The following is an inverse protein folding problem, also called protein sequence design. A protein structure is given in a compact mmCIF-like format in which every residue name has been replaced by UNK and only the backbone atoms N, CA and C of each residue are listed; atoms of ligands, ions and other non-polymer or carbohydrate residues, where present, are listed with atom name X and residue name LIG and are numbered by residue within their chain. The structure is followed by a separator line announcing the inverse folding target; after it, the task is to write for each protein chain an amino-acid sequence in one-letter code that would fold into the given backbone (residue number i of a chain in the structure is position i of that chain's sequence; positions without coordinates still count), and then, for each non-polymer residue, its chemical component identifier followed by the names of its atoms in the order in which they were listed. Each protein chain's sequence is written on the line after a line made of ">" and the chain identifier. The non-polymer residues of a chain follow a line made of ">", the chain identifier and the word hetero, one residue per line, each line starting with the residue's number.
data_IF_453700201639
#
_entry.id   IF_453700201639
#
_cell.length_a   1.000
_cell.length_b   1.000
_cell.length_c   1.000
_cell.angle_alpha   90.00
_cell.angle_beta   90.00
_cell.angle_gamma   90.00
#
_symmetry.space_group_name_H-M   'P 1'
#
loop_
_entity.id
_entity.type
_entity.pdbx_description
1 polymer ?
#
# COMPACT_ATOMS: atom_id res chain seq x y z
N UNK A 1 2.06 -24.83 19.64
CA UNK A 1 2.54 -25.15 18.28
C UNK A 1 2.84 -24.07 17.60
N UNK A 2 3.89 -24.35 17.40
CA UNK A 2 4.91 -23.20 16.40
C UNK A 2 4.40 -23.14 14.97
N UNK A 3 3.35 -22.11 14.76
CA UNK A 3 3.71 -21.69 13.07
C UNK A 3 5.16 -21.18 12.52
N UNK A 4 5.48 -22.23 12.47
CA UNK A 4 7.13 -21.93 10.78
C UNK A 4 6.15 -21.59 9.97
N UNK A 5 6.46 -20.53 9.80
CA UNK A 5 5.94 -19.68 8.49
C UNK A 5 7.19 -20.28 7.31
N UNK A 6 6.43 -21.13 7.05
CA UNK A 6 7.13 -21.57 5.37
C UNK A 6 7.28 -20.54 4.59
N UNK A 7 8.48 -20.07 4.63
CA UNK A 7 8.71 -19.03 3.19
C UNK A 7 9.02 -19.96 2.50
N UNK A 8 8.00 -19.77 1.33
CA UNK A 8 7.78 -20.54 0.01
C UNK A 8 8.98 -20.21 -1.02
N UNK A 9 9.78 -21.02 -1.38
CA UNK A 9 10.79 -20.73 -2.27
C UNK A 9 10.89 -19.36 -3.32
N UNK A 10 9.86 -19.64 -3.75
CA UNK A 10 9.50 -18.16 -5.01
C UNK A 10 9.17 -16.91 -3.74
N UNK A 11 8.91 -16.98 -2.45
CA UNK A 11 8.74 -15.51 -2.46
C UNK A 11 10.00 -14.79 -1.76
N UNK A 12 11.11 -15.80 -1.16
CA UNK A 12 12.06 -15.68 -1.05
C UNK A 12 13.29 -15.00 -2.38
N UNK A 13 12.96 -15.91 -3.28
CA UNK A 13 13.80 -15.49 -4.78
C UNK A 13 13.16 -14.02 -4.78
N UNK A 14 12.29 -13.65 -5.34
CA UNK A 14 11.41 -12.35 -5.80
C UNK A 14 11.23 -11.25 -4.82
N UNK A 15 11.58 -11.64 -3.27
CA UNK A 15 12.08 -10.60 -2.26
C UNK A 15 13.87 -10.34 -2.55
N UNK A 16 14.58 -11.16 -2.88
CA UNK A 16 16.13 -11.54 -3.36
C UNK A 16 16.21 -10.71 -4.78
N UNK A 17 15.16 -10.93 -5.57
CA UNK A 17 15.20 -10.02 -6.82
C UNK A 17 14.92 -8.38 -6.96
N UNK A 18 13.57 -8.09 -5.87
CA UNK A 18 12.94 -7.00 -5.92
C UNK A 18 14.14 -6.43 -4.91
N UNK A 19 14.72 -6.79 -4.03
CA UNK A 19 16.01 -5.83 -3.05
C UNK A 19 16.97 -5.39 -3.93
N UNK A 20 16.83 -5.59 -5.48
CA UNK A 20 17.86 -5.01 -5.75
C UNK A 20 16.88 -3.82 -6.73
N UNK A 21 17.42 -2.64 -6.46
CA UNK A 21 16.72 -1.06 -6.87
C UNK A 21 16.47 -1.26 -8.50
N UNK A 22 17.44 -2.14 -9.06
CA UNK A 22 17.76 -1.70 -10.62
C UNK A 22 16.39 -2.97 -10.75
N UNK A 23 16.27 -4.21 -10.53
CA UNK A 23 15.49 -4.79 -10.63
C UNK A 23 13.54 -4.06 -10.34
N UNK A 24 13.54 -3.72 -9.14
CA UNK A 24 12.14 -2.78 -9.09
C UNK A 24 12.31 -1.26 -9.50
N UNK A 25 12.68 -1.11 -10.03
CA UNK A 25 12.81 0.15 -11.14
C UNK A 25 11.49 -0.43 -12.06
N UNK A 26 12.70 -1.64 -12.75
CA UNK A 26 12.44 -2.30 -14.15
C UNK A 26 10.58 -2.47 -13.87
N UNK A 27 10.91 -3.40 -12.51
CA UNK A 27 9.37 -3.54 -12.60
C UNK A 27 8.08 -2.61 -12.08
N UNK A 28 8.67 -1.15 -11.67
CA UNK A 28 7.84 -0.38 -11.25
C UNK A 28 7.63 0.40 -12.75
N UNK A 29 8.42 0.32 -13.81
CA UNK A 29 8.50 0.96 -15.38
C UNK A 29 7.37 0.12 -16.25
N UNK A 30 7.36 -1.21 -15.92
CA UNK A 30 6.54 -1.92 -16.49
C UNK A 30 5.06 -1.85 -15.77
N UNK A 31 4.56 -2.13 -14.70
CA UNK A 31 3.47 -2.29 -13.78
C UNK A 31 2.68 -1.20 -13.20
N UNK A 32 3.68 -0.16 -13.17
CA UNK A 32 3.06 1.40 -12.24
C UNK A 32 2.02 2.04 -13.32
N UNK A 33 0.32 2.22 -12.72
CA UNK A 33 -0.44 3.03 -13.48
C UNK A 33 -0.37 4.10 -14.50
N UNK A 34 -0.35 4.40 -15.73
CA UNK A 34 0.02 5.30 -16.66
C UNK A 34 -0.25 6.72 -15.95
N UNK A 35 -1.32 7.03 -14.75
CA UNK A 35 -1.77 8.16 -14.34
C UNK A 35 -0.50 8.36 -12.95
N UNK A 36 0.52 7.70 -12.50
CA UNK A 36 0.81 7.81 -11.66
C UNK A 36 2.17 7.76 -11.81
N UNK A 37 2.39 6.92 -12.97
CA UNK A 37 3.93 6.70 -13.39
C UNK A 37 4.83 7.97 -13.79
N UNK A 38 4.30 8.92 -14.17
CA UNK A 38 4.44 10.31 -15.15
C UNK A 38 5.25 11.76 -13.52
N UNK A 39 4.30 11.21 -12.81
CA UNK A 39 4.42 11.64 -10.97
C UNK A 39 5.71 11.10 -10.64
N UNK A 40 6.13 10.31 -10.89
CA UNK A 40 7.49 9.78 -9.75
C UNK A 40 8.16 9.61 -10.71
N UNK A 41 10.08 10.31 -9.77
CA UNK A 41 11.46 9.56 -10.50
C UNK A 41 11.77 8.95 -10.00
N UNK A 42 11.46 7.67 -10.80
CA UNK A 42 12.19 6.32 -10.18
C UNK A 42 13.42 6.02 -10.25
N UNK A 43 14.45 7.38 -10.53
CA UNK A 43 15.24 7.15 -10.64
C UNK A 43 16.30 7.39 -9.16
N UNK A 44 14.98 7.95 -8.62
CA UNK A 44 15.19 7.66 -6.76
C UNK A 44 14.83 6.96 -6.00
N UNK A 45 14.44 5.79 -6.75
CA UNK A 45 14.17 4.53 -5.77
C UNK A 45 15.13 4.17 -4.64
N UNK A 46 14.47 4.15 -3.42
CA UNK A 46 15.17 3.10 -2.79
C UNK A 46 14.25 2.69 -1.54
N UNK A 47 14.62 1.35 -1.44
CA UNK A 47 14.09 0.27 0.11
C UNK A 47 13.73 0.93 1.09
N UNK A 48 12.99 1.13 1.65
CA UNK A 48 12.60 1.90 2.87
C UNK A 48 13.32 0.97 3.71
N UNK A 49 14.12 1.31 4.67
CA UNK A 49 14.82 0.86 5.63
C UNK A 49 13.80 0.30 6.49
N UNK A 50 14.53 -0.41 7.27
CA UNK A 50 13.84 -1.19 8.00
C UNK A 50 12.99 -0.45 9.55
N UNK A 51 14.08 0.32 9.63
CA UNK A 51 14.18 1.20 10.43
C UNK A 51 12.62 2.67 10.37
N UNK A 52 12.29 2.51 8.63
CA UNK A 52 11.24 3.34 8.54
C UNK A 52 10.10 2.31 8.32
N UNK A 53 9.86 1.20 8.91
CA UNK A 53 9.07 0.43 9.28
C UNK A 53 8.65 0.11 10.97
N UNK A 54 8.04 0.62 11.26
CA UNK A 54 7.48 0.21 12.81
C UNK A 54 7.26 -1.20 13.47
N UNK A 55 7.97 -1.27 14.24
CA UNK A 55 7.85 -3.00 14.86
C UNK A 55 6.73 -3.32 14.73
N UNK A 56 5.41 -2.66 14.60
CA UNK A 56 4.34 -3.42 14.41
C UNK A 56 3.95 -3.61 13.16
N UNK A 57 4.41 -2.57 12.31
CA UNK A 57 4.76 -2.73 10.66
C UNK A 57 5.33 -4.09 10.35
N UNK A 58 7.06 -4.59 10.64
CA UNK A 58 7.87 -5.40 10.58
C UNK A 58 6.96 -6.27 11.29
N UNK A 59 6.49 -6.38 11.86
CA UNK A 59 6.25 -8.29 12.22
C UNK A 59 4.97 -8.40 11.46
N UNK A 60 4.23 -7.48 11.11
CA UNK A 60 2.97 -8.00 10.14
C UNK A 60 3.02 -8.39 8.67
N UNK A 61 4.20 -7.86 8.25
CA UNK A 61 4.58 -7.30 6.93
C UNK A 61 5.68 -7.65 6.65
N UNK A 62 6.03 -8.60 5.99
CA UNK A 62 7.14 -8.78 5.21
C UNK A 62 7.54 -8.66 3.68
N UNK A 63 6.45 -7.22 3.87
CA UNK A 63 6.46 -6.72 2.39
C UNK A 63 7.13 -5.48 1.89
N UNK A 64 7.79 -5.48 0.48
CA UNK A 64 8.93 -4.61 0.61
C UNK A 64 8.04 -3.28 0.14
N UNK A 65 8.65 -2.47 0.77
CA UNK A 65 8.43 -1.05 0.78
C UNK A 65 9.22 -0.13 0.44
N UNK A 66 8.90 0.71 -0.79
CA UNK A 66 10.03 1.66 -1.51
C UNK A 66 9.50 2.98 -1.27
N UNK A 67 10.63 3.72 -1.60
CA UNK A 67 10.58 5.27 -0.93
C UNK A 67 11.16 5.93 -2.84
N UNK A 68 10.38 6.97 -3.11
CA UNK A 68 10.78 7.63 -4.34
C UNK A 68 9.91 9.04 -4.25
N UNK A 69 10.81 9.94 -5.07
CA UNK A 69 10.05 11.77 -5.49
C UNK A 69 9.24 11.34 -5.84
N UNK A 70 8.62 12.99 -6.07
CA UNK A 70 7.77 13.46 -6.83
C UNK A 70 7.96 14.90 -7.56
N UNK A 71 6.47 14.67 -8.34
CA UNK A 71 6.43 16.35 -8.89
C UNK A 71 6.31 17.15 -7.81
N UNK A 72 5.98 17.15 -6.98
CA UNK A 72 4.99 18.24 -6.01
C UNK A 72 6.12 18.27 -5.00
N UNK A 73 7.49 18.02 -4.92
CA UNK A 73 8.54 18.14 -3.93
C UNK A 73 8.58 17.22 -3.11
N UNK A 74 9.45 17.48 -2.03
CA UNK A 74 9.57 16.17 -0.71
C UNK A 74 8.57 15.62 -0.14
N UNK A 75 8.14 14.94 -0.78
CA UNK A 75 7.00 14.09 -0.36
C UNK A 75 7.53 12.60 -1.04
N UNK A 76 7.34 11.46 0.11
CA UNK A 76 8.24 10.17 -0.50
C UNK A 76 6.91 8.91 -0.93
N UNK A 77 6.54 9.15 -1.83
CA UNK A 77 5.65 7.60 -2.79
C UNK A 77 5.76 6.58 -1.62
N UNK A 78 5.06 6.01 -0.86
CA UNK A 78 5.64 4.87 -0.34
C UNK A 78 4.58 3.55 -1.40
N UNK A 79 5.48 3.07 -2.14
CA UNK A 79 5.10 1.50 -2.67
C UNK A 79 5.24 0.72 -1.92
N UNK A 80 4.33 0.12 -1.48
CA UNK A 80 3.96 -1.48 -1.28
C UNK A 80 3.51 -2.36 -1.93
N UNK A 81 4.60 -3.29 -2.39
CA UNK A 81 4.56 -4.55 -2.96
C UNK A 81 4.22 -5.63 -1.92
N UNK A 82 2.99 -6.51 -1.96
CA UNK A 82 2.31 -7.41 -1.30
C UNK A 82 2.61 -8.60 -2.30
N UNK A 83 3.65 -9.78 -1.85
CA UNK A 83 3.63 -11.06 -2.87
C UNK A 83 3.00 -11.84 -2.81
N UNK A 84 1.52 -12.52 -3.28
CA UNK A 84 1.19 -13.51 -2.58
C UNK A 84 0.57 -14.61 -3.98
N UNK A 85 0.75 -16.15 -3.11
CA UNK A 85 0.84 -16.90 -3.72
C UNK A 85 -0.39 -17.69 -3.83
N UNK A 86 -1.67 -17.39 -2.39
CA UNK A 86 -2.72 -18.00 -2.57
C UNK A 86 -3.50 -17.11 -2.19
N UNK A 87 -4.80 -16.65 -3.52
CA UNK A 87 -5.39 -15.34 -3.00
C UNK A 87 -6.29 -15.29 -1.83
N UNK A 88 -6.21 -14.17 -1.56
CA UNK A 88 -7.02 -13.43 -0.30
C UNK A 88 -8.26 -12.61 -0.27
N UNK A 89 -9.68 -13.06 0.32
CA UNK A 89 -10.61 -12.22 0.24
C UNK A 89 -10.43 -11.18 0.92
N UNK A 90 -10.07 -10.84 1.45
CA UNK A 90 -9.54 -9.36 2.41
C UNK A 90 -8.22 -8.60 1.72
N UNK A 91 -7.58 -8.96 0.75
CA UNK A 91 -6.53 -8.41 0.61
C UNK A 91 -6.43 -6.65 -0.12
N UNK A 92 -8.04 -6.54 -0.79
CA UNK A 92 -8.31 -5.51 -0.70
C UNK A 92 -7.87 -4.67 0.50
N UNK A 93 -8.48 -4.88 1.60
CA UNK A 93 -8.19 -4.18 2.77
C UNK A 93 -6.84 -4.18 3.59
N UNK A 94 -6.18 -5.39 3.37
CA UNK A 94 -4.96 -5.38 4.21
C UNK A 94 -4.09 -4.35 3.37
N UNK A 95 -3.95 -4.26 1.95
CA UNK A 95 -3.63 -3.49 0.96
C UNK A 95 -3.80 -1.97 1.21
N UNK A 96 -4.94 -1.62 1.68
CA UNK A 96 -5.13 0.31 2.33
C UNK A 96 -4.43 0.49 4.05
N UNK A 97 -5.14 -1.06 4.59
CA UNK A 97 -4.20 -0.86 6.35
C UNK A 97 -2.92 -0.24 5.79
N UNK A 98 -2.22 -0.97 5.32
CA UNK A 98 -0.72 -1.25 5.44
C UNK A 98 -0.89 0.51 4.56
N UNK A 99 -1.34 0.92 3.62
CA UNK A 99 -1.05 2.24 3.20
C UNK A 99 -1.42 3.13 4.07
N UNK A 100 -2.82 3.26 4.80
CA UNK A 100 -2.95 3.77 5.76
C UNK A 100 -1.73 3.98 7.62
N UNK A 101 -1.45 2.95 7.34
CA UNK A 101 0.04 3.01 8.23
C UNK A 101 0.98 3.68 7.87
N UNK A 102 2.00 3.76 6.51
CA UNK A 102 2.75 4.03 5.69
C UNK A 102 2.62 5.79 6.03
N UNK A 103 1.22 5.87 5.60
CA UNK A 103 0.59 7.27 5.40
C UNK A 103 1.04 8.05 7.08
N UNK A 104 0.71 7.31 7.73
CA UNK A 104 0.19 7.57 8.97
C UNK A 104 2.19 7.45 9.82
N UNK A 105 2.99 6.86 9.43
CA UNK A 105 4.18 6.97 10.00
C UNK A 105 4.67 8.13 9.06
N UNK A 106 4.54 8.70 8.29
CA UNK A 106 4.96 9.58 7.61
C UNK A 106 4.80 10.73 8.15
N UNK A 107 3.43 11.25 8.72
CA UNK A 107 2.89 12.23 9.24
C UNK A 107 3.70 12.05 10.74
N UNK A 108 3.68 11.14 11.51
CA UNK A 108 4.94 10.51 13.11
C UNK A 108 5.89 11.59 12.51
N UNK A 109 6.74 11.65 11.11
CA UNK A 109 8.21 12.22 10.92
C UNK A 109 8.27 14.07 11.28
N UNK A 110 6.90 14.15 11.39
CA UNK A 110 6.71 15.45 11.41
C UNK A 110 6.37 16.51 9.66
N UNK A 111 5.87 15.69 9.07
CA UNK A 111 5.67 16.38 7.87
C UNK A 111 4.17 16.59 8.15
N UNK A 112 3.47 17.52 7.21
CA UNK A 112 2.41 18.39 7.50
C UNK A 112 1.20 17.73 6.80
N UNK A 113 1.78 16.86 5.64
CA UNK A 113 0.43 16.02 4.01
C UNK A 113 1.10 14.91 4.57
N UNK A 114 0.22 14.26 3.67
CA UNK A 114 -0.31 12.41 3.47
C UNK A 114 0.59 12.66 2.07
N UNK A 115 1.72 11.39 1.80
CA UNK A 115 2.24 11.00 0.81
C UNK A 115 1.18 10.34 0.17
N UNK A 116 1.56 10.24 -1.29
CA UNK A 116 0.71 9.36 -2.64
C UNK A 116 1.51 7.53 -2.01
N UNK A 117 0.32 6.98 -1.70
CA UNK A 117 0.76 5.50 -1.38
C UNK A 117 0.49 4.88 -2.33
N UNK A 118 1.23 4.21 -3.22
CA UNK A 118 0.28 3.14 -3.91
C UNK A 118 0.60 1.88 -3.61
N UNK A 119 -0.22 1.03 -3.01
CA UNK A 119 -0.33 -0.60 -2.84
C UNK A 119 -0.18 -1.29 -4.74
N UNK A 120 0.72 -2.18 -4.64
CA UNK A 120 0.52 -2.82 -5.75
C UNK A 120 0.42 -4.72 -4.56
N UNK A 121 -0.31 -5.50 -5.71
CA UNK A 121 -0.64 -6.91 -5.18
C UNK A 121 0.36 -7.39 -6.12
N UNK A 122 1.28 -8.06 -5.89
CA UNK A 122 2.13 -8.85 -6.75
C UNK A 122 1.65 -10.06 -6.68
N UNK A 123 0.77 -11.11 -7.71
CA UNK A 123 0.14 -12.33 -7.69
C UNK A 123 0.76 -13.23 -8.32
N UNK A 124 0.74 -14.48 -7.76
CA UNK A 124 1.33 -15.96 -8.40
C UNK A 124 0.72 -17.32 -7.80
N UNK A 125 -0.32 -17.42 -8.31
CA UNK A 125 -0.88 -18.11 -7.41
C UNK A 125 -1.80 -18.91 -9.06
N UNK A 126 -2.07 -19.93 -8.49
CA UNK A 126 -2.32 -20.93 -9.45
C UNK A 126 -3.69 -21.00 -9.89
N UNK A 127 -4.44 -19.77 -8.99
CA UNK A 127 -6.15 -19.33 -9.07
C UNK A 127 -5.77 -18.56 -10.54
N UNK A 128 -6.31 -18.69 -11.58
CA UNK A 128 -6.36 -17.61 -12.44
C UNK A 128 -7.43 -17.31 -13.20
N UNK A 129 -7.90 -16.19 -13.85
CA UNK A 129 -7.36 -14.74 -12.85
C UNK A 129 -7.71 -14.72 -11.58
N UNK A 130 -6.81 -13.46 -11.08
CA UNK A 130 -7.09 -12.72 -9.50
C UNK A 130 -8.51 -12.99 -9.19
N UNK A 131 -9.07 -13.79 -8.19
CA UNK A 131 -10.87 -14.11 -7.43
C UNK A 131 -11.28 -13.22 -7.02
N UNK A 132 -10.64 -12.47 -6.48
CA UNK A 132 -11.54 -11.14 -5.43
C UNK A 132 -10.91 -10.00 -5.78
N UNK A 133 -11.86 -8.78 -5.46
CA UNK A 133 -11.73 -7.37 -5.86
C UNK A 133 -10.40 -6.69 -4.78
N UNK A 134 -10.14 -6.16 -6.13
CA UNK A 134 -8.84 -4.82 -5.55
C UNK A 134 -9.54 -3.63 -5.16
N UNK A 135 -10.99 -3.38 -5.29
CA UNK A 135 -11.41 -2.43 -4.13
C UNK A 135 -11.74 -2.62 -2.73
N UNK A 136 -11.30 -2.30 -1.94
CA UNK A 136 -10.94 -2.36 -0.90
C UNK A 136 -12.56 -2.26 0.10
N UNK A 137 -13.34 -1.03 -0.61
CA UNK A 137 -14.77 -1.23 0.07
C UNK A 137 -15.43 -2.43 -0.25
N UNK A 138 -15.41 -3.45 -1.03
CA UNK A 138 -15.89 -4.46 -1.52
C UNK A 138 -15.81 -5.53 -0.46
N UNK A 139 -15.23 -5.34 0.73
CA UNK A 139 -14.62 -6.30 1.63
C UNK A 139 -15.82 -5.97 2.68
N UNK A 140 -16.59 -5.35 2.92
CA UNK A 140 -17.34 -4.78 3.52
C UNK A 140 -19.29 -5.86 3.05
N UNK A 141 -19.86 -5.99 4.03
CA UNK A 141 -21.08 -6.48 3.63
C UNK A 141 -22.14 -5.66 2.73
N UNK A 142 -22.00 -4.53 2.84
CA UNK A 142 -22.86 -3.45 2.61
C UNK A 142 -21.36 -2.69 1.17
N UNK A 143 -20.77 -3.35 0.20
CA UNK A 143 -19.69 -2.50 -0.04
C UNK A 143 -19.83 -1.13 -1.03
N UNK A 144 -21.34 -0.97 -1.69
CA UNK A 144 -22.04 0.35 -2.48
C UNK A 144 -21.94 1.03 -1.47
N UNK A 145 -22.16 1.14 0.02
CA UNK A 145 -22.45 2.02 1.08
C UNK A 145 -21.29 2.56 1.53
N UNK A 146 -19.94 1.64 1.65
CA UNK A 146 -18.84 1.83 2.07
C UNK A 146 -17.91 2.41 0.56
N UNK A 147 -17.91 2.32 -0.36
CA UNK A 147 -17.83 2.90 -1.14
C UNK A 147 -18.42 4.32 -1.24
N UNK A 148 -19.55 4.53 -1.14
CA UNK A 148 -19.94 6.05 -0.85
C UNK A 148 -19.67 6.50 0.27
N UNK A 149 -19.29 6.14 1.34
CA UNK A 149 -18.93 6.56 2.65
C UNK A 149 -17.64 6.93 2.82
N UNK A 150 -16.46 6.00 2.22
CA UNK A 150 -15.28 6.23 2.07
C UNK A 150 -14.57 6.60 1.41
N UNK A 151 -15.15 6.74 -0.21
CA UNK A 151 -14.89 7.66 -0.98
C UNK A 151 -15.36 9.63 -1.80
N UNK A 152 -16.24 9.56 -0.95
CA UNK A 152 -16.95 10.92 -0.98
C UNK A 152 -17.05 11.65 0.80
N UNK A 153 -17.36 13.01 0.30
CA UNK A 153 -17.39 13.76 1.46
C UNK A 153 -17.78 13.10 2.91
N UNK A 154 -16.99 12.92 3.99
CA UNK A 154 -17.89 12.51 5.01
C UNK A 154 -18.89 13.40 5.93
N UNK A 155 -20.05 12.94 6.53
CA UNK A 155 -20.56 13.94 7.06
C UNK A 155 -20.23 14.50 8.16
N UNK A 156 -20.47 15.74 8.12
CA UNK A 156 -20.03 16.53 9.12
C UNK A 156 -21.34 17.43 9.57
N UNK A 157 -20.43 17.24 10.71
CA UNK A 157 -21.98 17.85 11.97
C UNK A 157 -21.33 19.55 12.54
N UNK A 158 -21.62 20.47 11.78
CA UNK A 158 -21.24 21.57 12.65
C UNK A 158 -22.03 22.68 13.51
N UNK A 159 -21.72 21.95 14.66
CA UNK A 159 -22.19 22.60 15.80
C UNK A 159 -22.54 24.38 15.70
N UNK A 160 -21.09 24.94 15.01
CA UNK A 160 -21.35 26.26 15.07
C UNK A 160 -22.14 27.24 14.66
N UNK A 161 -22.53 26.43 13.70
CA UNK A 161 -23.99 27.16 12.84
C UNK A 161 -25.47 26.49 13.54
N UNK A 162 -25.42 26.16 14.64
CA UNK A 162 -26.98 25.96 15.34
C UNK A 162 -26.87 27.87 15.34
N UNK A 163 -28.12 27.53 15.42
CA UNK A 163 -28.61 29.14 16.47
C UNK A 163 -29.27 28.43 17.46
N UNK A 164 -28.74 29.35 18.94
CA UNK A 164 -29.55 29.11 19.95
C UNK A 164 -31.06 29.74 20.29
N UNK A 165 -31.62 28.76 19.41
CA UNK A 165 -32.92 29.08 19.58
C UNK A 165 -33.99 28.45 19.83
#
# INVERSE_FOLDING_TARGET
>A
MTMQLIARPHDSAFKGFMSKVDNARDFFEIYLPNRIKPLCNLDTLKLASASFIDKTLRSRFSDMLYSVQTLKGKGYFYLLVEHQSTPDKLMGWRLMHYAFCAMNQHLQQGNNALPLVVPILFYHGKQSPYPYSQVWTDCFPWADLAYDLYCNPLPLVDVTIASDD
#
